data_IF_733771008752
#
_entry.id   IF_733771008752
#
_cell.length_a   1.000
_cell.length_b   1.000
_cell.length_c   1.000
_cell.angle_alpha   90.00
_cell.angle_beta   90.00
_cell.angle_gamma   90.00
#
_symmetry.space_group_name_H-M   'P 1'
#
loop_
_entity.id
_entity.type
_entity.pdbx_description
1 polymer ?
#
# COMPACT_ATOMS: atom_id res chain seq x y z
N UNK A 1 -0.17 7.47 14.03
CA UNK A 1 0.66 5.80 14.17
C UNK A 1 1.22 6.10 13.33
N UNK A 2 2.80 5.04 12.80
CA UNK A 2 3.37 4.74 12.16
C UNK A 2 3.04 3.54 11.33
N UNK A 3 3.20 3.07 10.34
CA UNK A 3 3.29 1.97 10.14
C UNK A 3 3.88 0.72 10.04
N UNK A 4 4.68 1.01 10.86
CA UNK A 4 5.45 -0.34 11.89
C UNK A 4 4.60 -0.64 13.02
N UNK A 5 3.48 -0.11 13.15
CA UNK A 5 2.48 0.04 14.12
C UNK A 5 1.09 -0.57 13.48
N UNK A 6 1.23 -0.31 12.38
CA UNK A 6 -0.13 -1.36 11.70
C UNK A 6 -0.18 -2.84 11.98
N UNK A 7 -1.20 -3.39 12.53
CA UNK A 7 -1.67 -4.85 12.86
C UNK A 7 -0.41 -5.45 11.57
N UNK A 8 -0.42 -6.92 11.91
CA UNK A 8 -0.14 -8.13 10.87
C UNK A 8 -1.44 -8.62 10.50
N UNK A 9 -2.33 -8.18 10.99
CA UNK A 9 -3.72 -9.20 10.47
C UNK A 9 -3.80 -8.39 9.21
N UNK A 10 -3.76 -6.81 8.95
CA UNK A 10 -3.43 -6.40 7.66
C UNK A 10 -2.20 -6.44 6.57
N UNK A 11 -1.21 -7.37 7.35
CA UNK A 11 -0.17 -7.45 6.90
C UNK A 11 -0.20 -8.37 5.16
N UNK A 12 -0.17 -8.06 3.88
CA UNK A 12 -0.94 -9.12 2.73
C UNK A 12 0.62 -9.71 2.22
N UNK A 13 1.78 -9.33 2.28
CA UNK A 13 3.34 -9.61 1.82
C UNK A 13 4.34 -9.18 2.41
N UNK A 14 5.01 -9.88 2.44
CA UNK A 14 6.89 -9.54 3.21
C UNK A 14 7.85 -10.35 2.36
N UNK A 15 9.24 -9.45 1.89
CA UNK A 15 10.46 -9.79 1.55
C UNK A 15 11.18 -9.93 2.15
N UNK A 16 12.37 -10.12 2.16
CA UNK A 16 13.28 -9.73 2.94
C UNK A 16 13.35 -8.01 3.36
N UNK A 17 13.17 -7.38 2.48
CA UNK A 17 13.35 -5.88 2.42
C UNK A 17 12.18 -5.06 2.94
N UNK A 18 11.11 -5.41 2.29
CA UNK A 18 9.89 -4.62 2.31
C UNK A 18 8.86 -5.22 2.84
N UNK A 19 7.51 -4.40 3.56
CA UNK A 19 6.61 -5.03 4.25
C UNK A 19 5.05 -4.63 3.34
N UNK A 20 4.29 -5.17 3.15
CA UNK A 20 2.95 -4.84 2.46
C UNK A 20 1.53 -4.60 2.94
N UNK A 21 1.30 -3.81 3.14
CA UNK A 21 -0.10 -4.04 4.51
C UNK A 21 -1.44 -3.01 3.47
N UNK A 22 -2.72 -4.00 3.59
CA UNK A 22 -3.88 -3.48 3.19
C UNK A 22 -4.11 -2.64 4.06
N UNK A 23 -4.19 -0.92 3.88
CA UNK A 23 -4.36 0.44 4.69
C UNK A 23 -5.66 0.20 5.29
N UNK A 24 -5.40 0.01 6.70
CA UNK A 24 -6.56 0.42 7.71
C UNK A 24 -7.46 1.61 7.50
N UNK A 25 -7.11 2.74 6.76
CA UNK A 25 -8.21 4.32 6.27
C UNK A 25 -8.21 3.89 4.47
N UNK A 26 -8.42 2.95 4.09
CA UNK A 26 -8.65 2.97 2.65
C UNK A 26 -8.96 4.10 2.19
N UNK A 27 -8.86 5.27 1.27
CA UNK A 27 -9.02 5.89 0.54
C UNK A 27 -9.84 5.85 -0.66
N UNK A 28 -9.71 5.23 -1.02
CA UNK A 28 -10.52 4.12 -2.19
C UNK A 28 -10.47 2.43 -1.80
N UNK A 29 -10.83 1.59 -2.23
CA UNK A 29 -11.31 0.35 -2.12
C UNK A 29 -10.01 -0.54 -2.87
N UNK A 30 -9.16 -1.16 -2.01
CA UNK A 30 -7.91 -1.81 -2.15
C UNK A 30 -6.55 -0.87 -1.92
N UNK A 31 -6.68 -0.29 -1.41
CA UNK A 31 -5.38 0.87 -0.97
C UNK A 31 -4.52 0.16 -0.50
N UNK A 32 -3.34 -0.12 -0.69
CA UNK A 32 -2.38 -0.60 -0.01
C UNK A 32 -1.03 -0.31 0.63
N UNK A 33 -0.42 0.03 1.17
CA UNK A 33 0.36 0.37 2.27
C UNK A 33 2.04 -0.28 2.09
N UNK A 34 3.17 0.41 0.74
CA UNK A 34 3.81 -0.32 1.01
C UNK A 34 5.05 0.54 1.85
N UNK A 35 6.20 -0.69 2.22
CA UNK A 35 7.23 0.33 3.60
C UNK A 35 8.16 -0.73 3.17
N UNK A 36 9.52 0.02 3.11
CA UNK A 36 10.96 -0.70 3.80
C UNK A 36 10.97 -1.29 5.13
N UNK A 37 11.53 -2.62 5.49
CA UNK A 37 11.50 -2.95 6.70
C UNK A 37 12.57 -1.64 7.71
N UNK A 38 13.36 -1.06 7.46
CA UNK A 38 14.16 -0.56 7.22
C UNK A 38 12.96 0.92 7.98
N UNK A 39 13.46 1.70 9.47
CA UNK A 39 13.56 2.81 9.58
C UNK A 39 13.72 4.22 8.98
N UNK A 40 14.12 4.02 7.14
CA UNK A 40 14.10 5.37 6.78
C UNK A 40 13.16 6.15 6.46
N UNK A 41 13.52 7.61 6.52
CA UNK A 41 12.50 8.71 6.69
C UNK A 41 12.18 9.36 5.02
N UNK A 42 12.69 8.98 4.22
CA UNK A 42 12.87 9.47 2.96
C UNK A 42 14.06 9.00 1.89
N UNK A 43 13.18 8.98 0.62
CA UNK A 43 13.85 8.21 -0.49
C UNK A 43 15.62 8.72 -0.05
N UNK A 44 16.31 9.30 0.31
CA UNK A 44 17.98 9.54 -0.05
C UNK A 44 18.70 8.62 1.33
N UNK A 45 17.21 7.85 2.06
CA UNK A 45 17.74 7.16 3.02
C UNK A 45 17.66 5.82 2.42
N UNK A 46 17.27 4.99 1.33
CA UNK A 46 17.04 3.98 1.05
C UNK A 46 18.23 3.49 0.34
N UNK A 47 18.74 2.16 0.24
CA UNK A 47 19.72 1.45 -0.75
C UNK A 47 19.43 0.82 -2.01
N UNK A 48 20.36 0.44 -2.73
CA UNK A 48 19.86 -0.21 -4.20
C UNK A 48 19.31 -1.16 -4.00
N UNK A 49 19.69 -1.96 -2.94
CA UNK A 49 18.54 -3.21 -2.50
C UNK A 49 17.11 -3.22 -2.39
N UNK A 50 17.09 -2.05 -1.60
CA UNK A 50 15.76 -1.44 -0.81
C UNK A 50 14.73 -0.80 -1.99
N UNK A 51 15.26 -0.26 -2.55
CA UNK A 51 15.16 0.66 -4.10
C UNK A 51 14.28 -0.31 -4.83
N UNK A 52 15.28 -1.56 -5.34
CA UNK A 52 14.72 -2.63 -6.05
C UNK A 52 13.80 -3.53 -6.11
N UNK A 53 13.68 -4.57 -4.47
CA UNK A 53 12.86 -4.71 -3.84
C UNK A 53 11.64 -4.38 -3.81
N UNK A 54 11.26 -2.68 -2.84
CA UNK A 54 10.33 -1.98 -3.36
C UNK A 54 9.43 -1.77 -4.24
N UNK A 55 10.66 -1.44 -5.46
CA UNK A 55 9.65 -1.51 -6.52
C UNK A 55 9.33 -2.72 -7.48
N UNK A 56 9.83 -3.84 -7.13
CA UNK A 56 9.36 -5.18 -7.55
C UNK A 56 7.94 -5.65 -6.74
N UNK A 57 8.38 -5.09 -6.07
CA UNK A 57 6.87 -5.97 -5.08
C UNK A 57 5.82 -4.46 -5.30
N UNK A 58 5.91 -3.19 -5.62
CA UNK A 58 4.74 -2.15 -6.26
C UNK A 58 4.32 -2.92 -7.92
N UNK A 59 5.07 -3.25 -8.55
CA UNK A 59 4.52 -3.88 -10.05
C UNK A 59 3.94 -5.22 -9.56
N UNK A 60 4.65 -6.24 -9.14
CA UNK A 60 3.83 -6.97 -8.21
C UNK A 60 2.19 -7.04 -7.59
N UNK A 61 1.79 -6.56 -6.47
CA UNK A 61 0.73 -5.83 -6.05
C UNK A 61 -0.21 -5.31 -7.08
N UNK A 62 0.57 -4.61 -8.15
CA UNK A 62 -0.16 -3.76 -8.73
C UNK A 62 -1.21 -4.46 -10.03
N UNK A 63 -0.11 -6.00 -10.16
CA UNK A 63 -1.28 -6.86 -11.27
C UNK A 63 -1.73 -7.57 -10.40
N UNK A 64 -1.91 -8.13 -9.39
CA UNK A 64 -3.08 -7.93 -8.49
C UNK A 64 -4.25 -7.57 -8.16
N UNK A 65 -3.90 -6.10 -8.02
CA UNK A 65 -4.86 -5.25 -7.71
C UNK A 65 -6.10 -5.14 -9.06
N UNK A 66 -5.24 -5.47 -9.89
CA UNK A 66 -5.89 -5.06 -11.56
C UNK A 66 -7.25 -5.99 -12.23
N UNK A 67 -6.14 -7.35 -11.12
CA UNK A 67 -7.61 -8.53 -11.81
C UNK A 67 -8.37 -8.15 -10.74
N UNK A 68 -8.41 -8.22 -8.99
CA UNK A 68 -8.70 -8.55 -7.91
C UNK A 68 -9.99 -7.08 -7.94
N UNK A 69 -9.55 -5.82 -8.38
CA UNK A 69 -10.24 -4.37 -8.52
C UNK A 69 -11.03 -4.60 -9.87
N UNK A 70 -10.45 -4.89 -10.77
CA UNK A 70 -10.63 -4.71 -11.85
C UNK A 70 -10.80 -3.40 -12.36
N UNK A 71 -9.58 -2.60 -12.09
CA UNK A 71 -8.81 -1.74 -12.20
C UNK A 71 -8.00 -1.51 -13.38
N UNK A 72 -7.77 -0.28 -13.93
CA UNK A 72 -7.20 0.12 -15.15
C UNK A 72 -6.24 0.96 -14.94
N UNK A 73 -6.22 1.72 -14.06
CA UNK A 73 -4.52 2.55 -13.61
C UNK A 73 -4.95 2.72 -11.97
N UNK A 74 -3.42 3.57 -11.65
CA UNK A 74 -2.93 2.97 -10.24
C UNK A 74 -3.02 4.72 -9.67
N UNK A 75 -3.11 5.35 -8.69
CA UNK A 75 -2.32 6.03 -8.19
C UNK A 75 -1.32 5.51 -7.15
N UNK A 76 -0.02 6.05 -7.35
CA UNK A 76 1.28 5.81 -5.99
C UNK A 76 1.58 7.12 -6.00
N UNK A 77 1.19 7.59 -4.61
CA UNK A 77 1.65 8.41 -3.56
C UNK A 77 2.54 7.88 -2.93
N UNK A 78 3.88 9.20 -2.50
CA UNK A 78 4.68 8.83 -1.60
C UNK A 78 4.86 9.65 -0.55
N UNK A 79 5.01 9.04 0.53
CA UNK A 79 5.00 9.96 1.56
C UNK A 79 6.19 9.62 2.10
N UNK A 80 7.27 10.82 1.89
CA UNK A 80 8.64 11.31 2.31
C UNK A 80 8.68 12.02 3.04
N UNK A 81 8.92 11.75 4.34
CA UNK A 81 9.46 12.54 5.41
C UNK A 81 8.29 13.02 6.26
N UNK A 82 6.37 13.09 5.64
CA UNK A 82 5.87 13.22 6.61
C UNK A 82 5.39 12.32 7.54
N UNK A 83 6.09 11.06 7.48
CA UNK A 83 5.90 10.48 8.75
C UNK A 83 7.37 10.01 9.21
N UNK A 84 7.36 9.43 10.37
CA UNK A 84 8.67 9.18 11.47
C UNK A 84 9.91 7.87 10.14
N UNK A 85 8.96 7.30 9.23
CA UNK A 85 8.61 6.14 8.47
C UNK A 85 8.42 6.46 6.53
N UNK A 86 8.89 6.26 5.58
CA UNK A 86 8.75 6.20 4.57
C UNK A 86 7.86 5.07 4.02
N UNK A 87 6.62 5.35 3.35
CA UNK A 87 6.07 4.74 2.67
C UNK A 87 5.16 5.00 1.37
N UNK A 88 4.93 4.16 0.69
CA UNK A 88 3.71 4.17 -0.80
C UNK A 88 2.55 4.01 -0.25
N UNK A 89 1.68 4.64 -0.85
CA UNK A 89 0.28 4.59 -1.01
C UNK A 89 0.06 4.36 -2.66
N UNK A 90 -0.39 2.97 -2.69
CA UNK A 90 -0.56 2.24 -3.99
C UNK A 90 -2.07 1.90 -3.95
N UNK A 91 -2.83 2.53 -4.60
CA UNK A 91 -3.99 3.19 -5.06
C UNK A 91 -4.60 2.66 -6.32
N UNK A 92 -5.58 1.43 -6.40
CA UNK A 92 -5.57 0.61 -7.61
C UNK A 92 -7.10 2.07 -8.13
N UNK A 93 -7.60 2.33 -9.67
CA UNK A 93 -8.30 3.99 -10.03
C UNK A 93 -8.72 3.14 -11.10
N UNK A 94 -10.29 3.65 -11.35
CA UNK A 94 -11.02 2.85 -12.49
C UNK A 94 -11.50 4.38 -12.86
N UNK A 95 -12.40 4.12 -14.35
CA UNK A 95 -13.40 4.88 -14.43
C UNK A 95 -14.41 5.65 -13.79
N UNK A 96 -14.48 7.03 -12.98
CA UNK A 96 -15.42 7.24 -12.45
C UNK A 96 -15.61 6.80 -10.95
N UNK A 97 -14.15 6.35 -10.40
CA UNK A 97 -14.25 6.10 -9.34
C UNK A 97 -14.16 7.19 -8.11
N UNK A 98 -14.42 8.51 -8.44
CA UNK A 98 -14.24 9.34 -7.52
C UNK A 98 -15.36 10.85 -8.81
N UNK A 99 -16.23 11.56 -8.10
CA UNK A 99 -16.92 12.50 -8.89
C UNK A 99 -15.79 13.11 -10.07
N UNK A 100 -14.65 14.02 -8.98
CA UNK A 100 -13.75 14.76 -9.82
C UNK A 100 -12.22 13.79 -9.53
N UNK A 101 -11.85 13.53 -10.61
CA UNK A 101 -10.34 12.68 -10.75
C UNK A 101 -9.26 13.55 -9.28
N UNK A 102 -9.10 14.52 -9.33
CA UNK A 102 -8.02 15.23 -8.68
C UNK A 102 -8.41 15.60 -6.71
N UNK A 103 -9.86 14.67 -6.59
CA UNK A 103 -10.49 14.83 -5.06
C UNK A 103 -9.45 14.21 -4.64
N UNK A 104 -8.39 12.70 -5.03
CA UNK A 104 -7.82 12.25 -4.39
C UNK A 104 -6.84 12.83 -3.76
N UNK A 105 -6.22 13.85 -4.24
CA UNK A 105 -5.36 14.47 -3.85
C UNK A 105 -5.83 15.10 -2.03
N UNK A 106 -7.12 15.48 -2.03
CA UNK A 106 -7.97 16.15 -0.86
C UNK A 106 -7.78 14.87 0.38
N UNK A 107 -8.37 13.48 -0.35
CA UNK A 107 -8.44 12.57 0.31
C UNK A 107 -7.43 11.90 0.71
N UNK A 108 -6.21 12.08 0.31
CA UNK A 108 -4.68 11.36 0.23
C UNK A 108 -4.19 12.19 1.62
N UNK A 109 -4.48 13.77 1.58
CA UNK A 109 -4.04 14.47 2.77
C UNK A 109 -4.58 14.65 3.92
N UNK A 110 -6.00 14.40 3.95
CA UNK A 110 -6.91 14.12 4.98
C UNK A 110 -6.54 12.62 5.56
N UNK A 111 -6.09 11.72 4.75
CA UNK A 111 -5.39 10.90 5.39
C UNK A 111 -4.88 10.71 6.25
N UNK A 112 -5.67 9.71 8.07
CA UNK A 112 -4.69 9.15 8.92
C UNK A 112 -4.70 8.00 9.01
N UNK A 113 -3.41 7.50 9.80
CA UNK A 113 -2.98 6.25 10.17
C UNK A 113 -3.82 5.84 11.42
N UNK A 114 -4.50 5.14 11.62
CA UNK A 114 -5.21 4.99 12.75
C UNK A 114 -5.55 3.40 12.98
N UNK A 115 -5.46 2.57 14.37
CA UNK A 115 -5.73 1.06 14.14
C UNK A 115 -7.00 0.90 13.55
N UNK A 116 -6.97 -0.30 12.95
CA UNK A 116 -8.13 -0.93 12.21
C UNK A 116 -8.94 -0.91 13.09
N UNK A 117 -10.39 -0.83 12.89
CA UNK A 117 -11.82 -0.51 13.59
C UNK A 117 -12.80 -1.52 12.90
N UNK A 118 -12.61 -2.10 11.33
CA UNK A 118 -13.50 -2.18 10.47
C UNK A 118 -12.97 -3.53 9.87
N UNK A 119 -13.48 -4.46 10.31
CA UNK A 119 -13.53 -5.94 9.50
C UNK A 119 -12.55 -6.16 7.79
N UNK A 120 -11.17 -5.67 7.83
CA UNK A 120 -10.59 -5.91 6.57
C UNK A 120 -9.78 -7.10 6.97
N UNK A 121 -9.61 -7.46 7.68
CA UNK A 121 -8.96 -9.08 7.97
C UNK A 121 -9.57 -9.98 7.02
N UNK A 122 -10.67 -10.23 6.77
CA UNK A 122 -10.95 -11.01 6.14
C UNK A 122 -10.63 -10.74 4.16
N UNK A 123 -10.60 -9.71 4.16
CA UNK A 123 -9.97 -9.08 2.67
C UNK A 123 -8.53 -8.69 3.01
N UNK A 124 -7.65 -8.69 4.23
CA UNK A 124 -6.25 -8.88 4.10
C UNK A 124 -5.83 -10.30 3.72
N UNK A 125 -6.73 -11.09 4.02
CA UNK A 125 -6.59 -12.87 3.95
C UNK A 125 -6.82 -13.16 2.81
N UNK A 126 -7.37 -12.92 2.29
CA UNK A 126 -7.82 -13.38 0.79
C UNK A 126 -6.77 -12.45 -0.21
N UNK A 127 -6.13 -11.38 -0.23
CA UNK A 127 -5.32 -10.70 -0.42
C UNK A 127 -3.64 -11.59 -0.36
N UNK A 128 -3.40 -11.72 0.77
CA UNK A 128 -2.60 -12.76 0.92
C UNK A 128 -2.69 -13.97 0.97
N UNK A 129 -3.74 -14.66 0.06
CA UNK A 129 -3.99 -15.82 -0.58
C UNK A 129 -3.63 -15.90 -1.71
N UNK A 130 -4.23 -14.30 -2.53
CA UNK A 130 -3.71 -14.50 -4.01
C UNK A 130 -2.02 -14.20 -4.33
N UNK A 131 -1.86 -13.36 -2.97
CA UNK A 131 0.19 -13.48 -3.48
C UNK A 131 0.94 -14.22 -3.33
N UNK A 132 0.52 -15.05 -2.33
CA UNK A 132 1.30 -16.74 -2.77
C UNK A 132 0.81 -17.51 -3.80
N UNK A 133 -0.01 -17.83 -4.21
CA UNK A 133 -0.41 -18.47 -5.43
C UNK A 133 0.48 -17.86 -7.16
N UNK A 134 0.56 -16.53 -6.95
CA UNK A 134 1.17 -15.79 -7.55
C UNK A 134 2.57 -15.70 -7.75
N UNK A 135 3.18 -16.60 -6.78
CA UNK A 135 4.51 -16.82 -6.62
C UNK A 135 4.99 -18.07 -6.75
N UNK A 136 4.31 -18.83 -7.58
CA UNK A 136 4.68 -20.49 -8.31
C UNK A 136 4.25 -20.43 -9.29
#
# INVERSE_FOLDING_TARGET
>A
MEVSQISLDLLIHSTSLTNVYLCPTPVLPGHILIAPKSRVRNLFQLSEDETSDLFRIILRINNILENEYQCSSLTLDLKDGVYNHLFFSLIPRKFNDLEENDEIYSLLEKMELVQENSGLNQKAEELRKIMIHCEA
#
